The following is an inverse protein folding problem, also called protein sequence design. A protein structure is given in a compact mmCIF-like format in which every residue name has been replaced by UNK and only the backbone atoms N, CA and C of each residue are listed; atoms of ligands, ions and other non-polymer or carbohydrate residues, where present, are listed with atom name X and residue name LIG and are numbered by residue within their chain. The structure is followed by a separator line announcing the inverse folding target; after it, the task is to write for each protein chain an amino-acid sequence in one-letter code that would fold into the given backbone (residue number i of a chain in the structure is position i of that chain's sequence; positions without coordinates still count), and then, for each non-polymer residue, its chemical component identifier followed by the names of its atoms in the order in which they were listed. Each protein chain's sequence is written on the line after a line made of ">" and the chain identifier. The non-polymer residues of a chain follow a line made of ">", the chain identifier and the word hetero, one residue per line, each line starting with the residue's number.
data_IF_412638940042
#
_entry.id   IF_412638940042
#
_cell.length_a   1.000
_cell.length_b   1.000
_cell.length_c   1.000
_cell.angle_alpha   90.00
_cell.angle_beta   90.00
_cell.angle_gamma   90.00
#
_symmetry.space_group_name_H-M   'P 1'
#
loop_
_entity.id
_entity.type
_entity.pdbx_description
1 polymer ?
#
# COMPACT_ATOMS: atom_id res chain seq x y z
N UNK A 1 -40.16 73.65 -23.60
CA UNK A 1 -39.63 72.46 -23.84
C UNK A 1 -38.32 71.99 -23.32
N UNK A 2 -39.16 70.50 -22.87
CA UNK A 2 -37.59 70.43 -21.74
C UNK A 2 -37.44 68.78 -22.12
N UNK A 3 -36.20 68.85 -22.69
CA UNK A 3 -35.92 67.19 -23.30
C UNK A 3 -35.33 66.63 -22.38
N UNK A 4 -35.97 65.29 -22.50
CA UNK A 4 -35.77 64.02 -21.63
C UNK A 4 -34.73 62.88 -22.17
N UNK A 5 -33.39 63.18 -21.23
CA UNK A 5 -32.18 62.30 -22.21
C UNK A 5 -32.59 60.50 -21.51
N UNK A 6 -32.65 60.16 -21.97
CA UNK A 6 -32.84 58.44 -21.59
C UNK A 6 -31.26 57.98 -21.83
N UNK A 7 -30.57 57.91 -20.52
CA UNK A 7 -29.67 56.88 -20.82
C UNK A 7 -30.05 55.37 -20.43
N UNK A 8 -29.55 55.10 -21.53
CA UNK A 8 -29.67 53.33 -22.18
C UNK A 8 -28.98 53.00 -20.52
N UNK A 9 -28.64 51.99 -19.79
CA UNK A 9 -27.94 51.17 -18.93
C UNK A 9 -27.70 49.89 -19.83
N UNK A 10 -26.24 49.86 -20.53
CA UNK A 10 -25.96 48.57 -20.93
C UNK A 10 -25.79 48.03 -19.66
N UNK A 11 -25.93 46.54 -19.01
CA UNK A 11 -25.90 45.28 -18.24
C UNK A 11 -24.93 44.54 -19.00
N UNK A 12 -23.64 44.93 -18.50
CA UNK A 12 -23.04 43.67 -19.35
C UNK A 12 -22.47 42.30 -18.38
N UNK A 13 -23.57 41.11 -18.63
CA UNK A 13 -23.11 40.19 -18.02
C UNK A 13 -22.41 39.17 -18.53
N UNK A 14 -21.06 39.67 -17.34
CA UNK A 14 -19.83 38.34 -17.77
C UNK A 14 -19.92 37.03 -17.24
N UNK A 15 -20.32 36.16 -18.04
CA UNK A 15 -20.59 35.11 -18.01
C UNK A 15 -18.78 34.43 -17.34
N UNK A 16 -18.73 34.08 -16.05
CA UNK A 16 -17.73 33.59 -15.79
C UNK A 16 -17.87 31.71 -16.06
N UNK A 17 -17.02 31.77 -16.85
CA UNK A 17 -17.08 29.66 -16.98
C UNK A 17 -16.40 28.94 -16.13
N UNK A 18 -16.95 28.56 -15.12
CA UNK A 18 -16.01 27.83 -13.78
C UNK A 18 -15.96 26.43 -14.93
N UNK A 19 -14.85 26.11 -15.07
CA UNK A 19 -14.17 24.72 -15.19
C UNK A 19 -14.16 24.12 -14.45
N UNK A 20 -15.04 22.92 -14.57
CA UNK A 20 -15.01 22.35 -13.48
C UNK A 20 -13.70 21.09 -13.95
N UNK A 21 -12.48 21.34 -13.22
CA UNK A 21 -11.38 19.87 -13.66
C UNK A 21 -11.91 18.84 -12.81
N UNK A 22 -12.52 18.09 -13.60
CA UNK A 22 -12.76 16.49 -12.67
C UNK A 22 -10.84 16.58 -12.91
N UNK A 23 -11.04 16.15 -11.21
CA UNK A 23 -9.61 15.21 -11.14
C UNK A 23 -9.76 13.98 -11.38
N UNK A 24 -9.51 13.19 -12.54
CA UNK A 24 -9.41 12.18 -12.79
C UNK A 24 -8.24 11.51 -11.67
N UNK A 25 -8.65 11.02 -10.84
CA UNK A 25 -7.63 10.45 -9.58
C UNK A 25 -7.82 9.05 -10.12
N UNK A 26 -6.53 8.37 -10.05
CA UNK A 26 -6.75 6.79 -10.32
C UNK A 26 -7.26 6.29 -9.46
N UNK A 27 -7.85 5.43 -9.30
CA UNK A 27 -8.53 4.53 -8.42
C UNK A 27 -7.20 4.12 -7.61
N UNK A 28 -7.51 3.69 -5.95
CA UNK A 28 -6.56 2.94 -5.15
C UNK A 28 -6.36 2.00 -5.15
N UNK A 29 -5.08 1.13 -4.90
CA UNK A 29 -4.99 -0.59 -4.85
C UNK A 29 -4.33 -0.49 -3.55
N UNK A 30 -5.02 -0.87 -2.56
CA UNK A 30 -4.43 -0.09 -1.04
C UNK A 30 -3.93 -1.33 -0.45
N UNK A 31 -3.95 -2.56 -1.42
CA UNK A 31 -3.81 -3.75 -0.55
C UNK A 31 -3.72 -5.29 -2.01
N UNK A 32 -3.07 -6.30 -1.38
CA UNK A 32 -3.02 -7.42 -2.30
C UNK A 32 -4.33 -7.83 -2.55
N UNK A 33 -4.51 -7.96 -4.51
CA UNK A 33 -5.76 -8.06 -5.06
C UNK A 33 -6.84 -6.97 -5.28
N UNK A 34 -6.30 -5.46 -4.80
CA UNK A 34 -6.79 -4.32 -4.82
C UNK A 34 -8.02 -4.49 -3.76
N UNK A 35 -9.04 -3.39 -3.77
CA UNK A 35 -9.63 -2.40 -3.25
C UNK A 35 -10.85 -3.69 -2.08
N UNK A 36 -11.25 -4.52 -3.20
CA UNK A 36 -12.46 -5.81 -3.02
C UNK A 36 -11.50 -6.85 -2.93
N UNK A 37 -10.14 -7.24 -2.98
CA UNK A 37 -9.74 -8.15 -3.12
C UNK A 37 -9.95 -9.17 -4.04
N UNK A 38 -10.50 -8.68 -5.33
CA UNK A 38 -10.93 -9.65 -6.52
C UNK A 38 -9.96 -9.52 -7.96
N UNK A 39 -9.02 -8.52 -7.84
CA UNK A 39 -8.04 -8.54 -8.50
C UNK A 39 -8.90 -7.82 -9.89
N UNK A 40 -10.20 -6.83 -9.68
CA UNK A 40 -10.72 -6.05 -10.59
C UNK A 40 -10.42 -4.32 -10.60
N UNK A 41 -10.00 -3.84 -11.53
CA UNK A 41 -9.82 -2.41 -11.26
C UNK A 41 -11.24 -2.03 -11.81
N UNK A 42 -11.96 -0.30 -11.36
CA UNK A 42 -13.02 0.24 -11.84
C UNK A 42 -12.59 1.42 -12.92
N UNK A 43 -11.28 1.15 -12.92
CA UNK A 43 -10.46 2.45 -14.07
C UNK A 43 -11.35 2.13 -15.32
N UNK A 44 -12.09 3.70 -16.08
CA UNK A 44 -12.36 3.87 -17.09
C UNK A 44 -11.77 4.33 -17.88
N UNK A 45 -11.80 4.37 -19.87
CA UNK A 45 -11.23 5.09 -20.43
C UNK A 45 -9.71 4.37 -20.44
N UNK A 46 -9.69 3.17 -20.21
CA UNK A 46 -8.40 2.50 -20.64
C UNK A 46 -8.39 2.46 -21.73
N UNK A 47 -6.88 2.26 -23.28
CA UNK A 47 -6.94 1.94 -23.99
C UNK A 47 -7.19 0.56 -24.15
N UNK A 48 -8.17 -0.22 -25.62
CA UNK A 48 -8.64 -1.62 -25.67
C UNK A 48 -7.19 -1.96 -26.22
N UNK A 49 -6.23 -1.57 -26.61
CA UNK A 49 -4.93 -1.93 -26.83
C UNK A 49 -3.73 -0.79 -27.19
N UNK A 50 -2.98 -1.10 -26.84
CA UNK A 50 -1.61 -0.12 -26.16
C UNK A 50 -0.56 -0.48 -28.21
N UNK A 51 0.19 0.89 -27.72
CA UNK A 51 1.17 1.15 -28.84
C UNK A 51 2.23 -0.02 -29.17
N UNK A 52 2.58 -0.36 -30.04
CA UNK A 52 4.05 -1.00 -29.59
C UNK A 52 4.88 -0.74 -28.89
N UNK A 53 5.16 0.28 -28.75
CA UNK A 53 6.11 0.27 -27.73
C UNK A 53 5.59 0.50 -26.27
N UNK A 54 4.33 0.05 -26.34
CA UNK A 54 3.90 0.08 -24.74
C UNK A 54 3.32 1.57 -23.67
N UNK A 55 2.83 1.79 -23.06
CA UNK A 55 2.72 2.93 -22.61
C UNK A 55 3.71 3.58 -22.45
N UNK A 56 3.45 5.25 -22.58
CA UNK A 56 4.61 6.36 -21.95
C UNK A 56 5.36 5.50 -20.33
N UNK A 57 6.90 5.66 -20.37
CA UNK A 57 7.20 5.44 -19.46
C UNK A 57 7.38 6.91 -18.60
N UNK A 58 6.67 7.29 -17.56
CA UNK A 58 6.63 8.40 -16.82
C UNK A 58 7.63 8.46 -15.97
N UNK A 59 8.15 7.34 -15.56
CA UNK A 59 9.19 7.34 -14.10
C UNK A 59 9.31 6.05 -14.06
N UNK A 60 10.70 5.69 -13.46
CA UNK A 60 11.74 4.47 -13.35
C UNK A 60 12.23 4.68 -11.91
N UNK A 61 12.18 3.78 -11.01
CA UNK A 61 12.98 3.40 -9.50
C UNK A 61 13.44 1.84 -9.81
N UNK A 62 15.14 1.83 -9.26
CA UNK A 62 15.48 1.19 -9.07
C UNK A 62 15.20 0.58 -7.36
N UNK A 63 14.44 -0.69 -6.98
CA UNK A 63 14.41 -1.17 -6.04
C UNK A 63 15.37 -2.26 -5.77
N UNK A 64 15.27 -2.59 -4.07
CA UNK A 64 15.48 -3.46 -3.76
C UNK A 64 15.47 -4.81 -4.58
N UNK A 65 15.51 -6.31 -4.01
CA UNK A 65 14.95 -7.63 -4.12
C UNK A 65 13.54 -7.43 -2.99
N UNK A 66 12.73 -8.76 -3.72
CA UNK A 66 11.47 -9.26 -2.94
C UNK A 66 10.21 -9.57 -3.98
N UNK A 67 9.59 -9.88 -3.28
CA UNK A 67 8.06 -10.66 -4.15
C UNK A 67 6.90 -9.52 -3.94
N UNK A 68 7.04 -9.04 -2.99
CA UNK A 68 5.95 -8.04 -2.81
C UNK A 68 5.36 -6.84 -3.50
N UNK A 69 4.67 -6.33 -4.20
CA UNK A 69 3.58 -5.67 -4.80
C UNK A 69 3.18 -4.42 -4.58
N UNK A 70 3.50 -2.94 -5.11
CA UNK A 70 3.36 -2.13 -4.34
C UNK A 70 1.73 -1.70 -4.11
N UNK A 71 1.82 -1.08 -3.13
CA UNK A 71 0.31 -0.71 -3.00
C UNK A 71 0.35 0.74 -3.10
N UNK A 72 -1.10 1.20 -3.71
CA UNK A 72 -1.35 2.65 -3.74
C UNK A 72 -2.74 3.22 -3.23
N UNK A 73 -2.49 4.14 -2.50
CA UNK A 73 -3.79 4.40 -1.29
C UNK A 73 -3.40 5.46 -0.47
N UNK A 74 -4.43 6.78 -0.29
CA UNK A 74 -4.44 8.01 -0.21
C UNK A 74 -2.76 8.70 -0.33
N UNK A 75 -2.81 8.91 -1.67
CA UNK A 75 -1.51 9.62 -2.46
C UNK A 75 -0.18 8.99 -2.10
N UNK A 76 -0.24 8.18 -1.37
CA UNK A 76 1.22 7.38 -0.96
C UNK A 76 1.01 5.72 -2.33
N UNK A 77 2.66 5.58 -2.76
CA UNK A 77 2.83 4.08 -2.90
C UNK A 77 4.06 3.41 -2.14
N UNK A 78 3.54 2.86 -1.76
CA UNK A 78 4.71 1.96 -0.71
C UNK A 78 4.72 0.64 -1.17
N UNK A 79 5.94 0.36 -1.23
CA UNK A 79 6.66 -1.00 -1.51
C UNK A 79 7.43 -1.17 -0.85
N UNK A 80 7.70 -2.98 -0.27
CA UNK A 80 7.85 -3.82 0.56
C UNK A 80 9.55 -4.48 0.10
N UNK A 81 10.68 -4.10 0.24
CA UNK A 81 11.43 -4.10 -0.38
C UNK A 81 13.11 -5.04 0.55
N UNK A 82 14.15 -5.25 -0.05
CA UNK A 82 15.26 -5.72 0.61
C UNK A 82 16.55 -5.01 -0.07
N UNK A 83 17.23 -4.24 0.88
CA UNK A 83 18.67 -3.72 0.39
C UNK A 83 19.51 -4.19 1.51
N UNK A 84 20.37 -5.07 1.11
CA UNK A 84 21.27 -5.97 1.34
C UNK A 84 20.99 -6.84 2.67
N UNK A 85 21.24 -6.41 3.98
CA UNK A 85 21.17 -7.00 5.32
C UNK A 85 19.71 -6.61 6.32
N UNK A 86 18.71 -5.72 4.95
CA UNK A 86 17.51 -4.52 6.08
C UNK A 86 16.24 -5.05 4.78
N UNK A 87 15.32 -5.30 5.54
CA UNK A 87 14.19 -4.53 4.84
C UNK A 87 13.31 -3.38 5.00
N UNK A 88 12.92 -2.83 3.72
CA UNK A 88 13.04 -1.69 3.39
C UNK A 88 11.45 -1.13 2.97
N UNK A 89 10.55 -0.31 3.43
CA UNK A 89 9.36 -0.26 3.01
C UNK A 89 9.31 1.75 2.96
N UNK A 90 9.16 1.78 2.03
CA UNK A 90 9.68 3.18 0.78
C UNK A 90 8.22 3.19 0.94
N UNK A 91 7.80 4.47 0.67
CA UNK A 91 6.60 5.05 0.94
C UNK A 91 7.24 6.57 -0.71
N UNK A 92 6.46 6.62 -1.39
CA UNK A 92 6.88 7.22 -2.90
C UNK A 92 5.64 8.27 -2.90
N UNK A 93 5.52 9.67 -3.76
CA UNK A 93 4.91 10.10 -4.42
C UNK A 93 4.43 9.20 -6.29
N UNK A 94 3.14 8.82 -6.07
CA UNK A 94 2.84 8.22 -7.34
C UNK A 94 2.92 8.33 -8.74
N UNK A 95 2.98 9.59 -8.80
CA UNK A 95 3.08 10.21 -10.02
C UNK A 95 5.03 10.49 -10.60
N UNK A 96 5.70 10.97 -9.30
CA UNK A 96 7.22 10.59 -9.61
C UNK A 96 7.95 10.36 -9.16
N UNK A 97 7.45 8.98 -8.52
CA UNK A 97 8.61 7.92 -8.03
C UNK A 97 9.38 8.47 -6.63
N UNK A 98 9.20 9.73 -5.93
CA UNK A 98 10.32 10.25 -5.42
C UNK A 98 9.26 10.02 -4.16
N UNK A 99 10.60 9.47 -2.98
CA UNK A 99 10.99 8.81 -1.95
C UNK A 99 10.17 10.09 -1.02
N UNK A 100 9.14 9.74 -0.33
CA UNK A 100 8.31 10.64 0.29
C UNK A 100 9.13 10.13 2.03
N UNK A 101 8.93 8.73 3.01
CA UNK A 101 9.66 8.25 4.12
C UNK A 101 10.34 6.86 3.87
N UNK A 102 11.00 6.19 4.10
CA UNK A 102 10.94 5.13 4.55
C UNK A 102 11.13 4.70 5.61
N UNK A 103 11.00 3.43 6.23
CA UNK A 103 11.33 2.79 7.21
C UNK A 103 11.85 1.35 7.40
N UNK A 104 13.03 1.38 7.92
CA UNK A 104 13.88 0.03 7.67
C UNK A 104 13.99 -0.59 8.55
N UNK A 105 14.16 -2.25 8.84
CA UNK A 105 14.44 -3.23 10.11
C UNK A 105 15.67 -4.24 9.43
N UNK A 106 16.67 -4.73 10.41
CA UNK A 106 17.14 -6.01 9.65
C UNK A 106 15.77 -7.32 9.44
N UNK A 107 17.09 -7.77 8.78
CA UNK A 107 16.45 -9.10 8.04
C UNK A 107 17.71 -10.12 7.98
N UNK A 108 17.86 -11.05 8.30
CA UNK A 108 18.89 -12.14 7.98
C UNK A 108 18.27 -13.26 7.68
N UNK A 109 16.73 -13.19 6.54
CA UNK A 109 16.69 -14.59 6.55
C UNK A 109 17.13 -14.31 5.26
N UNK A 110 17.89 -15.66 4.63
CA UNK A 110 18.46 -16.64 3.33
C UNK A 110 17.94 -17.37 3.14
N UNK A 111 16.76 -17.40 1.77
CA UNK A 111 16.06 -18.34 0.60
C UNK A 111 17.35 -19.42 0.71
N UNK A 112 16.96 -20.54 1.39
CA UNK A 112 17.70 -21.93 1.06
C UNK A 112 17.88 -22.36 -0.41
N UNK A 113 16.90 -21.57 -1.21
CA UNK A 113 16.96 -21.95 -2.64
C UNK A 113 17.59 -21.13 -3.83
N UNK A 114 17.92 -19.96 -2.94
CA UNK A 114 18.67 -18.95 -3.48
C UNK A 114 17.67 -18.11 -4.98
N UNK A 115 16.93 -18.15 -4.71
CA UNK A 115 15.56 -17.33 -5.42
C UNK A 115 15.51 -15.77 -4.98
N UNK A 116 14.94 -15.48 -3.76
CA UNK A 116 14.66 -14.67 -3.46
C UNK A 116 14.99 -13.82 -1.59
N UNK A 117 15.62 -13.12 -1.12
CA UNK A 117 16.02 -12.91 0.38
C UNK A 117 14.81 -11.92 0.77
N UNK A 118 13.86 -11.58 0.10
CA UNK A 118 13.20 -10.10 0.35
C UNK A 118 11.77 -10.61 0.74
N UNK A 119 11.07 -9.44 1.33
CA UNK A 119 9.81 -9.95 1.67
C UNK A 119 8.76 -10.36 0.40
N UNK A 120 8.05 -11.00 0.74
CA UNK A 120 6.27 -11.32 -0.20
C UNK A 120 5.35 -10.74 0.42
N UNK A 121 5.32 -10.25 1.54
CA UNK A 121 3.89 -9.43 1.75
C UNK A 121 3.91 -7.88 1.02
N UNK A 122 2.88 -7.91 0.18
CA UNK A 122 1.97 -6.51 0.13
C UNK A 122 1.46 -5.80 0.81
N UNK A 123 2.48 -4.71 0.88
CA UNK A 123 1.84 -4.03 1.84
C UNK A 123 -0.09 -3.38 2.01
N UNK A 124 -0.86 -3.25 3.28
CA UNK A 124 -1.55 -2.86 3.27
C UNK A 124 -1.88 -1.30 3.33
N UNK A 125 -3.11 -0.68 3.29
CA UNK A 125 -2.85 0.46 3.66
C UNK A 125 -4.29 0.73 3.80
N UNK A 126 -4.13 2.22 4.86
CA UNK A 126 -5.40 2.43 5.60
C UNK A 126 -5.43 3.64 5.27
N UNK A 127 -6.55 4.74 5.83
CA UNK A 127 -6.43 5.92 5.42
C UNK A 127 -5.13 6.62 6.58
N UNK A 128 -4.57 5.84 7.74
CA UNK A 128 -3.53 6.63 8.33
C UNK A 128 -2.39 5.44 8.82
N UNK A 129 -2.57 4.22 8.38
CA UNK A 129 -1.69 3.06 8.40
C UNK A 129 -1.24 2.31 7.57
N UNK A 130 -0.07 1.65 7.54
CA UNK A 130 0.53 0.99 6.91
C UNK A 130 1.08 -0.79 7.59
N UNK A 131 0.46 -1.50 7.18
CA UNK A 131 0.58 -3.30 7.78
C UNK A 131 1.88 -4.23 6.79
N UNK A 132 2.66 -4.47 7.55
CA UNK A 132 3.68 -5.40 6.66
C UNK A 132 4.14 -6.08 6.94
N UNK A 133 4.23 -7.27 6.64
CA UNK A 133 4.74 -8.71 6.79
C UNK A 133 6.06 -9.48 6.87
N UNK A 134 7.25 -8.94 7.53
CA UNK A 134 8.29 -9.16 6.98
C UNK A 134 8.92 -11.22 6.94
N UNK A 135 10.04 -10.97 6.11
CA UNK A 135 10.32 -12.56 5.54
C UNK A 135 10.64 -13.22 7.03
N UNK A 136 10.92 -12.89 7.68
CA UNK A 136 11.42 -13.19 9.11
C UNK A 136 10.14 -13.75 10.21
N UNK A 137 9.09 -13.36 9.92
CA UNK A 137 8.24 -13.02 10.48
C UNK A 137 7.99 -12.21 11.49
N UNK A 138 8.32 -10.90 11.35
CA UNK A 138 8.41 -8.90 11.89
C UNK A 138 6.92 -8.78 11.33
N UNK A 139 5.96 -8.62 11.83
CA UNK A 139 4.65 -7.72 12.15
C UNK A 139 4.44 -6.18 12.36
N UNK A 140 4.17 -5.33 11.47
CA UNK A 140 4.84 -4.12 11.94
C UNK A 140 3.63 -3.31 11.49
N UNK A 141 2.56 -2.00 11.91
CA UNK A 141 2.14 -1.29 11.69
C UNK A 141 2.39 0.01 11.87
N UNK A 142 2.55 0.41 10.77
CA UNK A 142 3.51 2.07 10.54
C UNK A 142 2.68 3.15 10.03
N UNK A 143 2.54 4.25 10.87
CA UNK A 143 2.03 5.27 10.40
C UNK A 143 2.17 5.57 8.51
N UNK A 144 1.05 5.74 7.91
CA UNK A 144 1.10 5.58 6.44
C UNK A 144 1.52 7.44 5.49
N UNK A 145 1.51 8.24 7.04
CA UNK A 145 2.07 9.86 6.48
C UNK A 145 3.33 10.41 6.99
N UNK A 146 4.36 9.26 8.62
CA UNK A 146 5.81 9.87 7.98
C UNK A 146 6.61 8.31 8.53
N UNK A 147 5.89 7.38 8.14
CA UNK A 147 6.78 5.80 8.38
C UNK A 147 6.83 5.16 9.83
N UNK A 148 6.31 6.22 10.73
CA UNK A 148 6.86 5.91 12.20
C UNK A 148 5.88 4.40 12.35
N UNK A 149 6.61 3.85 13.30
CA UNK A 149 6.20 2.56 14.28
C UNK A 149 5.48 2.80 14.71
N UNK A 150 4.20 1.99 14.97
CA UNK A 150 3.24 2.20 15.88
C UNK A 150 3.15 1.11 16.97
N UNK A 151 2.96 -0.36 16.55
CA UNK A 151 3.34 -1.20 16.84
C UNK A 151 3.83 -2.91 15.99
N UNK A 152 5.08 -3.28 16.83
CA UNK A 152 5.39 -4.26 16.00
C UNK A 152 4.67 -5.68 16.70
N UNK A 153 4.86 -7.15 15.83
CA UNK A 153 5.02 -8.17 17.05
C UNK A 153 6.11 -9.09 16.02
N UNK A 154 7.05 -10.24 16.83
CA UNK A 154 7.72 -10.74 16.46
C UNK A 154 6.81 -12.38 16.43
N UNK A 155 6.37 -12.58 15.43
CA UNK A 155 5.34 -13.73 15.36
C UNK A 155 5.98 -15.19 15.49
N UNK A 156 7.42 -14.77 14.84
CA UNK A 156 8.08 -16.20 14.77
C UNK A 156 8.70 -16.51 15.99
N UNK A 157 8.57 -15.38 17.44
CA UNK A 157 8.65 -15.87 18.61
C UNK A 157 7.67 -16.04 19.58
N UNK A 158 6.60 -15.10 19.07
CA UNK A 158 5.27 -15.21 19.76
C UNK A 158 4.74 -16.67 19.13
N UNK A 159 4.76 -17.24 18.67
CA UNK A 159 4.13 -18.63 18.11
C UNK A 159 4.74 -19.47 17.43
N UNK A 160 5.99 -19.69 17.99
CA UNK A 160 6.92 -20.37 17.49
C UNK A 160 6.78 -20.71 16.33
N UNK A 161 6.98 -20.79 15.04
CA UNK A 161 6.86 -20.41 13.94
C UNK A 161 8.71 -21.63 13.34
N UNK A 162 8.04 -22.77 13.04
CA UNK A 162 9.15 -23.16 12.31
C UNK A 162 9.73 -22.60 10.87
N UNK A 163 11.30 -22.71 11.01
CA UNK A 163 11.69 -22.41 9.75
C UNK A 163 11.01 -22.72 8.56
N UNK A 164 10.87 -21.79 8.40
CA UNK A 164 9.41 -21.91 6.90
C UNK A 164 10.74 -21.88 5.61
N UNK A 165 9.84 -23.14 4.70
CA UNK A 165 10.75 -22.83 3.41
C UNK A 165 10.99 -22.21 2.27
N UNK A 166 10.08 -21.12 2.40
CA UNK A 166 10.44 -19.91 1.81
C UNK A 166 10.50 -18.60 2.90
N UNK A 167 10.59 -18.61 4.41
CA UNK A 167 10.19 -17.70 5.10
C UNK A 167 8.65 -17.18 5.10
N UNK A 168 8.22 -16.35 5.68
CA UNK A 168 7.34 -16.15 6.34
C UNK A 168 6.64 -15.31 5.07
N UNK A 169 5.65 -15.30 4.54
CA UNK A 169 4.80 -15.27 2.69
C UNK A 169 3.93 -14.90 3.07
N UNK A 170 2.74 -14.72 3.96
CA UNK A 170 1.29 -14.43 3.81
C UNK A 170 1.56 -12.92 3.96
N UNK A 171 0.52 -12.21 2.72
CA UNK A 171 0.07 -11.22 2.98
C UNK A 171 -1.42 -11.28 4.04
N UNK A 172 -1.48 -9.97 5.12
CA UNK A 172 -2.20 -10.74 5.88
C UNK A 172 -3.54 -10.05 5.19
N UNK A 173 -4.75 -10.12 5.72
CA UNK A 173 -6.15 -9.95 5.25
C UNK A 173 -6.58 -9.11 6.56
N UNK A 174 -7.50 -7.72 6.49
CA UNK A 174 -7.74 -6.83 7.11
C UNK A 174 -9.04 -6.85 7.02
N UNK A 175 -9.87 -6.92 8.55
CA UNK A 175 -11.25 -6.81 7.61
C UNK A 175 -12.10 -6.64 9.71
N UNK A 176 -12.50 -5.18 8.93
CA UNK A 176 -13.14 -4.36 10.06
C UNK A 176 -11.80 -3.78 11.06
N UNK A 177 -11.62 -4.26 12.34
CA UNK A 177 -10.48 -4.05 13.42
C UNK A 177 -9.51 -5.13 13.40
N UNK A 178 -9.77 -6.30 12.53
CA UNK A 178 -8.76 -7.51 12.61
C UNK A 178 -8.02 -7.46 11.41
N UNK A 179 -6.52 -7.28 12.04
CA UNK A 179 -5.38 -8.42 10.79
C UNK A 179 -5.04 -9.60 11.29
N UNK A 180 -5.68 -10.71 10.55
CA UNK A 180 -5.81 -12.12 9.61
C UNK A 180 -4.54 -12.50 9.20
N UNK A 181 -3.83 -13.20 10.13
CA UNK A 181 -2.39 -13.52 9.46
C UNK A 181 -2.29 -14.75 9.55
N UNK A 182 -1.84 -15.86 8.24
CA UNK A 182 -0.78 -16.78 8.34
C UNK A 182 0.28 -16.89 8.91
N UNK A 183 0.32 -17.05 10.37
CA UNK A 183 1.89 -17.15 10.62
C UNK A 183 2.49 -18.30 10.92
N UNK A 184 1.60 -19.92 10.82
CA UNK A 184 1.97 -21.09 10.87
C UNK A 184 2.61 -21.25 11.90
N UNK A 185 2.41 -20.99 12.71
CA UNK A 185 2.88 -21.03 14.72
C UNK A 185 2.48 -22.83 15.05
N UNK A 186 3.17 -23.00 15.72
CA UNK A 186 3.03 -24.64 16.84
C UNK A 186 2.80 -24.41 18.03
N UNK A 187 1.64 -25.33 19.02
CA UNK A 187 0.90 -26.44 17.91
C UNK A 187 -0.40 -25.45 17.71
N UNK A 188 -0.60 -24.68 17.76
CA UNK A 188 -2.31 -24.15 17.34
C UNK A 188 -2.18 -22.62 16.73
N UNK A 189 -1.06 -21.98 16.18
CA UNK A 189 -1.27 -20.53 15.95
C UNK A 189 -0.95 -20.70 14.26
N UNK A 190 -1.76 -21.50 13.39
CA UNK A 190 -0.97 -21.39 12.11
C UNK A 190 -2.18 -20.16 11.63
N UNK A 191 -3.46 -19.71 11.97
CA UNK A 191 -4.21 -18.24 11.80
C UNK A 191 -4.07 -17.49 12.97
N UNK A 192 -3.76 -16.23 13.09
CA UNK A 192 -3.79 -15.79 14.45
C UNK A 192 -4.64 -14.23 13.53
N UNK A 193 -5.63 -13.91 14.85
CA UNK A 193 -5.86 -12.47 14.62
C UNK A 193 -5.65 -11.85 15.50
N UNK A 194 -4.92 -10.44 14.86
CA UNK A 194 -4.32 -9.66 15.77
C UNK A 194 -5.77 -8.09 16.06
N UNK A 195 -5.48 -7.23 16.61
CA UNK A 195 -6.31 -6.14 16.65
C UNK A 195 -5.64 -5.01 15.97
N UNK A 196 -6.03 -4.74 15.19
CA UNK A 196 -5.28 -3.95 14.08
C UNK A 196 -4.76 -2.23 14.50
N UNK A 197 -5.35 -1.92 15.30
CA UNK A 197 -4.78 -0.71 16.20
C UNK A 197 -3.98 -0.93 17.20
N UNK A 198 -3.45 -2.30 18.01
CA UNK A 198 -2.44 -2.25 19.05
C UNK A 198 -1.78 -3.45 18.58
N UNK A 199 -1.80 -4.25 17.54
CA UNK A 199 -1.10 -5.67 17.60
C UNK A 199 -1.08 -6.83 19.01
N UNK A 200 -2.81 -6.52 19.64
CA UNK A 200 -2.77 -7.68 20.49
C UNK A 200 -3.42 -8.69 19.90
N UNK A 201 -3.15 -9.96 19.83
CA UNK A 201 -4.15 -10.90 20.16
C UNK A 201 -5.04 -11.43 20.29
N UNK A 202 -6.59 -11.12 19.43
CA UNK A 202 -7.48 -11.47 19.71
C UNK A 202 -7.82 -12.81 19.72
N UNK A 203 -7.32 -13.69 18.59
CA UNK A 203 -7.51 -15.51 18.80
C UNK A 203 -6.14 -15.67 17.91
N UNK A 204 -6.18 -17.69 18.03
CA UNK A 204 -5.60 -17.92 17.30
C UNK A 204 -6.17 -19.15 16.84
N UNK A 205 -6.26 -20.02 15.66
CA UNK A 205 -6.26 -21.03 15.41
C UNK A 205 -5.26 -22.01 14.73
N UNK A 206 -5.35 -23.36 14.81
CA UNK A 206 -4.70 -24.51 13.99
C UNK A 206 -5.07 -24.03 12.67
N UNK A 207 -4.37 -24.63 11.25
CA UNK A 207 -4.49 -24.14 9.84
C UNK A 207 -5.23 -25.64 9.57
#
# INVERSE_FOLDING_TARGET
>A
MKSICRKTLELSATFFLFAIVLDLQAADWPRFLGIHADSKSEETGLLDAWPKEGPPLEWKKVVGTGYSAPSVGNGNLVLHHRIKKEEVVESMEPLTGKTVWTFKYPSNYIDPFGYNNGPRCTPILTQDRCYIFGAEGKLYCIGIQDGREIWMRDTAKDFNIPEAFFGVGSTPLLEDDKLIVMVGGQPNSGVVAFEASTGKTIWENVG
#
